data_IF_813345348834
#
_entry.id   IF_813345348834
#
_cell.length_a   1.000
_cell.length_b   1.000
_cell.length_c   1.000
_cell.angle_alpha   90.00
_cell.angle_beta   90.00
_cell.angle_gamma   90.00
#
_symmetry.space_group_name_H-M   'P 1'
#
loop_
_entity.id
_entity.type
_entity.pdbx_description
1 polymer ?
2 polymer ?
3 non-polymer ?
4 non-polymer ?
5 non-polymer ?
6 water ?
#
# COMPACT_ATOMS: atom_id res chain seq x y z
N UNK A 1 9.56 25.75 7.68
CA UNK A 1 9.53 26.05 6.25
C UNK A 1 10.26 25.07 5.34
N UNK A 2 11.16 25.58 4.51
CA UNK A 2 11.88 24.79 3.52
C UNK A 2 13.37 24.76 3.85
N UNK A 3 13.70 24.60 5.13
CA UNK A 3 15.04 24.87 5.63
C UNK A 3 15.95 23.64 5.71
N UNK A 4 15.41 22.41 5.58
CA UNK A 4 16.24 21.19 5.57
C UNK A 4 17.04 21.01 6.87
N UNK A 5 16.35 21.03 8.00
CA UNK A 5 17.02 20.73 9.26
C UNK A 5 17.24 19.22 9.40
N UNK A 6 18.10 18.83 10.34
CA UNK A 6 18.40 17.42 10.62
C UNK A 6 17.76 17.06 11.96
N UNK A 7 16.63 16.36 11.89
CA UNK A 7 15.85 16.02 13.08
C UNK A 7 16.27 14.71 13.74
N UNK A 8 16.84 13.78 12.99
CA UNK A 8 17.28 12.50 13.53
C UNK A 8 18.73 12.62 13.99
N UNK A 9 19.04 12.03 15.16
CA UNK A 9 20.41 12.16 15.62
C UNK A 9 21.37 11.29 14.81
N UNK A 10 20.84 10.38 13.99
CA UNK A 10 21.67 9.54 13.15
C UNK A 10 20.78 8.75 12.19
N UNK A 11 21.24 8.65 10.95
CA UNK A 11 20.40 8.10 9.89
C UNK A 11 20.40 6.57 9.96
N UNK A 12 19.78 6.06 11.02
CA UNK A 12 19.67 4.63 11.25
C UNK A 12 18.29 4.32 11.81
N UNK A 13 17.97 3.02 11.88
CA UNK A 13 16.70 2.60 12.49
C UNK A 13 16.67 3.02 13.95
N UNK A 14 17.78 2.92 14.65
CA UNK A 14 17.84 3.35 16.05
C UNK A 14 17.61 4.86 16.14
N UNK A 15 18.12 5.62 15.18
CA UNK A 15 17.86 7.05 15.19
C UNK A 15 16.40 7.37 14.98
N UNK A 16 15.74 6.67 14.06
CA UNK A 16 14.31 6.86 13.85
C UNK A 16 13.54 6.49 15.11
N UNK A 17 13.89 5.37 15.76
CA UNK A 17 13.18 4.93 16.94
C UNK A 17 13.22 5.98 18.07
N UNK A 18 14.41 6.47 18.41
CA UNK A 18 14.49 7.54 19.40
C UNK A 18 13.69 8.76 18.98
N UNK A 19 13.68 9.07 17.69
CA UNK A 19 12.86 10.18 17.21
C UNK A 19 11.37 9.88 17.37
N UNK A 20 10.99 8.62 17.22
CA UNK A 20 9.58 8.28 17.33
C UNK A 20 9.10 8.39 18.76
N UNK A 21 9.99 8.22 19.72
CA UNK A 21 9.64 8.31 21.13
C UNK A 21 10.05 9.65 21.76
N UNK A 22 10.41 10.64 20.95
CA UNK A 22 10.54 12.00 21.44
C UNK A 22 9.21 12.75 21.26
N UNK A 23 9.17 14.02 21.68
CA UNK A 23 7.93 14.76 21.62
C UNK A 23 7.68 15.42 20.26
N UNK A 24 8.73 15.65 19.47
CA UNK A 24 8.56 16.26 18.16
C UNK A 24 7.68 15.42 17.23
N UNK A 25 7.58 14.12 17.48
CA UNK A 25 7.03 13.18 16.50
C UNK A 25 5.67 12.70 17.01
N UNK A 26 4.58 13.34 16.55
CA UNK A 26 3.27 12.90 16.98
C UNK A 26 2.35 12.46 15.85
N UNK A 27 2.67 12.72 14.59
CA UNK A 27 1.83 12.32 13.46
C UNK A 27 2.68 11.54 12.46
N UNK A 28 2.29 10.29 12.19
CA UNK A 28 3.03 9.40 11.30
C UNK A 28 2.13 9.02 10.12
N UNK A 29 2.67 9.12 8.91
CA UNK A 29 2.00 8.67 7.69
C UNK A 29 2.79 7.49 7.14
N UNK A 30 2.10 6.39 6.91
CA UNK A 30 2.67 5.25 6.21
C UNK A 30 2.29 5.31 4.75
N UNK A 31 3.26 5.05 3.87
CA UNK A 31 3.05 4.82 2.44
C UNK A 31 3.47 3.39 2.14
N UNK A 32 2.53 2.57 1.66
CA UNK A 32 2.78 1.14 1.56
C UNK A 32 2.32 0.65 0.20
N UNK A 33 2.90 -0.48 -0.21
CA UNK A 33 2.57 -1.06 -1.49
C UNK A 33 2.63 -2.58 -1.40
N UNK A 34 2.81 -3.23 -2.54
CA UNK A 34 2.58 -4.67 -2.60
C UNK A 34 3.65 -5.46 -1.85
N UNK A 35 4.81 -4.87 -1.59
CA UNK A 35 5.81 -5.57 -0.81
C UNK A 35 5.32 -6.01 0.55
N UNK A 36 4.44 -5.23 1.20
CA UNK A 36 3.97 -5.57 2.53
C UNK A 36 2.91 -6.67 2.55
N UNK A 37 2.38 -7.06 1.40
CA UNK A 37 1.43 -8.18 1.34
C UNK A 37 1.98 -9.43 0.69
N UNK A 38 3.24 -9.42 0.24
CA UNK A 38 3.80 -10.63 -0.38
C UNK A 38 3.93 -11.76 0.64
N UNK A 39 4.31 -11.44 1.88
CA UNK A 39 4.37 -12.52 2.87
C UNK A 39 2.98 -12.93 3.37
N UNK A 40 1.92 -12.31 2.87
CA UNK A 40 0.59 -12.84 3.02
C UNK A 40 0.15 -13.68 1.83
N UNK A 41 1.05 -13.95 0.90
CA UNK A 41 0.71 -14.79 -0.23
C UNK A 41 0.09 -14.06 -1.40
N UNK A 42 0.24 -12.75 -1.47
CA UNK A 42 -0.21 -12.00 -2.64
C UNK A 42 1.03 -11.47 -3.35
N UNK A 43 1.31 -11.90 -4.57
CA UNK A 43 2.61 -11.63 -5.17
C UNK A 43 2.76 -10.19 -5.63
N UNK A 44 4.02 -9.80 -5.80
CA UNK A 44 4.45 -8.50 -6.30
C UNK A 44 3.96 -8.24 -7.72
N UNK A 45 4.17 -7.00 -8.18
CA UNK A 45 4.15 -6.74 -9.61
C UNK A 45 5.54 -6.92 -10.21
N UNK A 46 6.51 -6.11 -9.77
CA UNK A 46 7.76 -5.97 -10.49
C UNK A 46 8.90 -6.80 -9.92
N UNK A 47 8.74 -7.42 -8.77
CA UNK A 47 9.83 -8.22 -8.23
C UNK A 47 10.16 -9.35 -9.19
N UNK A 48 11.39 -9.42 -9.70
CA UNK A 48 11.72 -10.49 -10.65
C UNK A 48 11.54 -11.85 -9.99
N UNK A 49 11.03 -12.81 -10.77
CA UNK A 49 10.61 -14.15 -10.38
C UNK A 49 9.19 -14.15 -9.81
N UNK A 50 9.06 -13.73 -8.56
CA UNK A 50 7.77 -13.74 -7.88
C UNK A 50 6.75 -12.91 -8.64
N UNK A 51 7.08 -11.64 -8.89
CA UNK A 51 6.16 -10.64 -9.37
C UNK A 51 5.34 -11.07 -10.56
N UNK A 52 4.16 -10.46 -10.68
CA UNK A 52 3.23 -10.83 -11.75
C UNK A 52 3.84 -10.60 -13.11
N UNK A 53 4.61 -9.52 -13.27
CA UNK A 53 5.11 -9.14 -14.59
C UNK A 53 5.96 -10.23 -15.21
N UNK A 54 6.48 -11.16 -14.41
CA UNK A 54 7.18 -12.30 -14.96
C UNK A 54 6.25 -13.46 -15.25
N UNK A 55 5.04 -13.45 -14.68
CA UNK A 55 4.18 -14.63 -14.68
C UNK A 55 2.80 -14.40 -15.30
N UNK A 56 2.76 -14.09 -16.60
CA UNK A 56 1.45 -13.82 -17.22
C UNK A 56 1.45 -14.04 -18.72
N UNK A 57 2.36 -14.85 -19.26
CA UNK A 57 2.35 -15.15 -20.69
C UNK A 57 1.02 -15.80 -21.09
N UNK A 58 0.50 -16.70 -20.25
CA UNK A 58 -0.70 -17.50 -20.45
C UNK A 58 -1.94 -16.66 -20.66
N UNK A 59 -1.89 -15.33 -20.90
CA UNK A 59 -3.11 -14.53 -20.88
C UNK A 59 -3.40 -13.86 -22.22
N UNK A 60 -2.95 -14.46 -23.33
CA UNK A 60 -3.34 -14.01 -24.67
C UNK A 60 -3.07 -12.52 -24.84
N UNK A 61 -1.96 -12.05 -24.27
CA UNK A 61 -1.86 -10.66 -23.88
C UNK A 61 -0.86 -9.92 -24.76
N UNK A 62 -1.24 -8.76 -25.33
CA UNK A 62 -0.30 -8.01 -26.16
C UNK A 62 0.69 -7.13 -25.40
N UNK A 63 0.57 -7.04 -24.07
CA UNK A 63 1.42 -6.15 -23.28
C UNK A 63 1.23 -6.43 -21.80
N UNK A 64 2.21 -7.08 -21.14
CA UNK A 64 2.02 -7.56 -19.76
C UNK A 64 1.42 -6.55 -18.79
N UNK A 65 1.39 -5.28 -19.17
CA UNK A 65 0.72 -4.25 -18.38
C UNK A 65 -0.75 -4.08 -18.73
N UNK A 66 -1.19 -4.56 -19.90
CA UNK A 66 -2.55 -4.30 -20.35
C UNK A 66 -3.61 -4.93 -19.46
N UNK A 67 -3.29 -6.02 -18.75
CA UNK A 67 -4.28 -6.66 -17.90
C UNK A 67 -4.67 -5.79 -16.70
N UNK A 68 -4.01 -4.66 -16.48
CA UNK A 68 -4.38 -3.71 -15.44
C UNK A 68 -4.70 -2.34 -15.98
N UNK A 69 -4.81 -2.17 -17.30
CA UNK A 69 -5.18 -0.90 -17.89
C UNK A 69 -6.69 -0.89 -18.07
N UNK A 70 -7.31 0.27 -17.85
CA UNK A 70 -8.77 0.33 -17.94
C UNK A 70 -9.21 0.15 -19.39
N UNK A 71 -8.48 0.74 -20.33
CA UNK A 71 -8.79 0.57 -21.76
C UNK A 71 -8.95 -0.90 -22.12
N UNK A 72 -7.88 -1.68 -21.95
CA UNK A 72 -7.93 -3.11 -22.24
C UNK A 72 -9.05 -3.80 -21.46
N UNK A 73 -9.22 -3.44 -20.19
CA UNK A 73 -10.26 -4.05 -19.37
C UNK A 73 -11.66 -3.78 -19.93
N UNK A 74 -11.90 -2.58 -20.47
CA UNK A 74 -13.20 -2.32 -21.06
C UNK A 74 -13.45 -3.23 -22.26
N UNK A 75 -12.46 -3.37 -23.15
CA UNK A 75 -12.59 -4.27 -24.30
C UNK A 75 -12.73 -5.74 -23.88
N UNK A 76 -11.78 -6.23 -23.08
CA UNK A 76 -11.72 -7.64 -22.71
C UNK A 76 -11.57 -7.82 -21.20
N UNK A 77 -12.68 -7.87 -20.45
CA UNK A 77 -12.59 -8.01 -19.00
C UNK A 77 -12.25 -9.41 -18.53
N UNK A 78 -12.34 -10.42 -19.40
CA UNK A 78 -12.13 -11.80 -18.95
C UNK A 78 -10.74 -12.08 -18.39
N UNK A 79 -9.63 -11.68 -19.04
CA UNK A 79 -8.30 -12.04 -18.50
C UNK A 79 -8.07 -11.55 -17.08
N UNK A 80 -8.42 -10.29 -16.78
CA UNK A 80 -8.38 -9.80 -15.40
C UNK A 80 -9.13 -10.72 -14.43
N UNK A 81 -10.40 -11.02 -14.72
CA UNK A 81 -11.15 -11.86 -13.80
C UNK A 81 -10.59 -13.27 -13.73
N UNK A 82 -10.02 -13.76 -14.85
CA UNK A 82 -9.29 -15.03 -14.78
C UNK A 82 -8.08 -14.88 -13.88
N UNK A 83 -7.31 -13.81 -14.05
CA UNK A 83 -6.16 -13.57 -13.18
C UNK A 83 -6.58 -13.40 -11.74
N UNK A 84 -7.75 -12.78 -11.51
CA UNK A 84 -8.21 -12.58 -10.15
C UNK A 84 -8.51 -13.91 -9.46
N UNK A 85 -8.95 -14.93 -10.21
CA UNK A 85 -9.22 -16.22 -9.60
C UNK A 85 -7.91 -16.90 -9.17
N UNK A 86 -6.92 -16.90 -10.06
CA UNK A 86 -5.61 -17.42 -9.69
C UNK A 86 -5.12 -16.84 -8.37
N UNK A 87 -5.18 -15.51 -8.23
CA UNK A 87 -4.52 -14.86 -7.10
C UNK A 87 -5.39 -14.78 -5.85
N UNK A 88 -6.69 -14.99 -5.96
CA UNK A 88 -7.57 -14.83 -4.81
C UNK A 88 -7.10 -15.73 -3.66
N UNK A 89 -6.68 -15.18 -2.53
CA UNK A 89 -6.14 -16.01 -1.45
C UNK A 89 -7.21 -16.84 -0.78
N UNK A 90 -6.81 -18.04 -0.36
CA UNK A 90 -7.74 -18.91 0.36
C UNK A 90 -8.17 -18.31 1.69
N UNK A 91 -7.31 -17.51 2.31
CA UNK A 91 -7.57 -16.95 3.63
C UNK A 91 -6.87 -15.60 3.74
N UNK A 92 -7.57 -14.62 4.30
CA UNK A 92 -7.03 -13.27 4.37
C UNK A 92 -6.36 -13.08 5.73
N UNK A 93 -5.04 -13.06 5.75
CA UNK A 93 -4.28 -12.91 7.00
C UNK A 93 -3.27 -11.78 6.85
N UNK A 94 -3.50 -10.62 7.47
CA UNK A 94 -2.54 -9.52 7.35
C UNK A 94 -1.23 -9.88 8.04
N UNK A 95 -0.17 -9.20 7.61
CA UNK A 95 1.20 -9.53 8.01
C UNK A 95 1.59 -8.77 9.27
N UNK A 96 2.76 -9.14 9.80
CA UNK A 96 3.40 -8.41 10.91
C UNK A 96 3.46 -6.92 10.60
N UNK A 97 3.90 -6.57 9.38
CA UNK A 97 3.99 -5.16 9.01
C UNK A 97 2.61 -4.49 9.03
N UNK A 98 1.58 -5.16 8.50
CA UNK A 98 0.21 -4.67 8.68
C UNK A 98 -0.08 -4.42 10.16
N UNK A 99 0.26 -5.37 11.02
CA UNK A 99 -0.07 -5.23 12.43
C UNK A 99 0.78 -4.17 13.12
N UNK A 100 1.98 -3.91 12.60
CA UNK A 100 2.73 -2.77 13.10
C UNK A 100 1.95 -1.46 12.89
N UNK A 101 1.31 -1.31 11.73
CA UNK A 101 0.52 -0.12 11.50
C UNK A 101 -0.70 -0.05 12.42
N UNK A 102 -1.31 -1.21 12.73
CA UNK A 102 -2.40 -1.17 13.72
C UNK A 102 -1.87 -0.79 15.09
N UNK A 103 -0.60 -1.09 15.39
CA UNK A 103 -0.02 -0.62 16.64
C UNK A 103 0.15 0.89 16.61
N UNK A 104 0.60 1.41 15.47
CA UNK A 104 0.67 2.85 15.29
C UNK A 104 -0.68 3.47 15.63
N UNK A 105 -1.74 3.00 14.98
CA UNK A 105 -3.09 3.48 15.27
C UNK A 105 -3.41 3.35 16.76
N UNK A 106 -3.13 2.19 17.36
CA UNK A 106 -3.49 1.99 18.75
C UNK A 106 -2.75 2.93 19.69
N UNK A 107 -1.57 3.42 19.29
CA UNK A 107 -0.80 4.32 20.14
C UNK A 107 -0.99 5.77 19.77
N UNK A 108 -1.94 6.08 18.90
CA UNK A 108 -2.19 7.44 18.49
C UNK A 108 -1.15 8.07 17.59
N UNK A 109 -0.20 7.31 17.07
CA UNK A 109 0.81 7.89 16.19
C UNK A 109 0.39 7.91 14.73
N UNK A 110 -0.65 7.19 14.34
CA UNK A 110 -1.00 7.03 12.93
C UNK A 110 -1.91 8.16 12.49
N UNK A 111 -1.39 9.06 11.66
CA UNK A 111 -2.25 10.07 11.06
C UNK A 111 -2.96 9.51 9.84
N UNK A 112 -2.23 8.82 8.99
CA UNK A 112 -2.88 8.16 7.89
C UNK A 112 -1.95 7.09 7.31
N UNK A 113 -2.56 6.08 6.74
CA UNK A 113 -1.89 5.07 5.94
C UNK A 113 -2.36 5.23 4.51
N UNK A 114 -1.45 5.48 3.60
CA UNK A 114 -1.76 5.52 2.18
C UNK A 114 -1.27 4.20 1.58
N UNK A 115 -2.21 3.42 1.07
CA UNK A 115 -1.89 2.11 0.52
C UNK A 115 -2.15 2.07 -0.97
N UNK A 116 -1.23 1.46 -1.71
CA UNK A 116 -1.46 1.11 -3.10
C UNK A 116 -2.12 -0.25 -3.26
N UNK A 117 -2.27 -1.01 -2.17
CA UNK A 117 -2.81 -2.36 -2.26
C UNK A 117 -4.33 -2.36 -2.30
N UNK A 118 -4.87 -3.41 -2.89
CA UNK A 118 -6.31 -3.55 -3.03
C UNK A 118 -6.82 -4.80 -2.33
N UNK A 119 -5.99 -5.44 -1.50
CA UNK A 119 -6.26 -6.74 -0.94
C UNK A 119 -7.03 -6.70 0.37
N UNK A 120 -7.42 -5.50 0.84
CA UNK A 120 -8.17 -5.26 2.06
C UNK A 120 -7.43 -5.69 3.33
N UNK A 121 -6.14 -5.99 3.24
CA UNK A 121 -5.49 -6.49 4.46
C UNK A 121 -5.34 -5.38 5.52
N UNK A 122 -5.25 -4.11 5.11
CA UNK A 122 -5.20 -3.02 6.09
C UNK A 122 -6.46 -2.99 6.96
N UNK A 123 -7.64 -3.15 6.35
CA UNK A 123 -8.87 -3.16 7.14
C UNK A 123 -8.95 -4.37 8.05
N UNK A 124 -8.53 -5.55 7.56
CA UNK A 124 -8.60 -6.74 8.40
C UNK A 124 -7.67 -6.63 9.59
N UNK A 125 -6.58 -5.86 9.46
CA UNK A 125 -5.69 -5.63 10.59
C UNK A 125 -6.25 -4.61 11.56
N UNK A 126 -7.35 -3.95 11.21
CA UNK A 126 -8.00 -3.04 12.12
C UNK A 126 -7.82 -1.56 11.84
N UNK A 127 -7.29 -1.19 10.67
CA UNK A 127 -7.30 0.21 10.26
C UNK A 127 -8.66 0.58 9.70
N UNK A 128 -9.22 1.67 10.20
CA UNK A 128 -10.55 2.06 9.81
C UNK A 128 -10.49 3.07 8.68
N UNK A 129 -11.66 3.31 8.09
CA UNK A 129 -11.77 4.27 6.99
C UNK A 129 -11.13 5.61 7.33
N UNK A 130 -11.27 6.04 8.59
CA UNK A 130 -10.65 7.30 9.02
C UNK A 130 -9.12 7.22 9.02
N UNK A 131 -8.53 6.03 9.11
CA UNK A 131 -7.09 5.84 9.11
C UNK A 131 -6.49 5.62 7.73
N UNK A 132 -7.32 5.36 6.72
CA UNK A 132 -6.87 4.72 5.49
C UNK A 132 -7.14 5.59 4.29
N UNK A 133 -6.19 5.65 3.37
CA UNK A 133 -6.48 6.06 2.01
C UNK A 133 -6.13 4.89 1.11
N UNK A 134 -7.16 4.22 0.58
CA UNK A 134 -6.97 3.19 -0.43
C UNK A 134 -6.81 3.91 -1.75
N UNK A 135 -5.56 4.28 -2.04
CA UNK A 135 -5.25 5.16 -3.16
C UNK A 135 -5.61 4.53 -4.50
N UNK A 136 -5.55 3.21 -4.60
CA UNK A 136 -5.89 2.53 -5.83
C UNK A 136 -7.18 1.71 -5.68
N UNK A 137 -8.04 2.11 -4.76
CA UNK A 137 -9.30 1.43 -4.59
C UNK A 137 -9.16 0.15 -3.77
N UNK A 138 -10.05 -0.80 -4.03
CA UNK A 138 -10.09 -2.02 -3.23
C UNK A 138 -10.95 -3.08 -3.93
N UNK A 139 -10.70 -4.33 -3.55
CA UNK A 139 -11.60 -5.41 -3.90
C UNK A 139 -12.80 -5.50 -2.98
N UNK A 140 -12.80 -4.76 -1.87
CA UNK A 140 -13.80 -5.00 -0.83
C UNK A 140 -15.21 -4.71 -1.32
N UNK A 141 -15.39 -3.75 -2.22
CA UNK A 141 -16.66 -3.46 -2.83
C UNK A 141 -16.49 -3.45 -4.34
N UNK A 142 -17.63 -3.54 -5.03
CA UNK A 142 -17.72 -3.58 -6.48
C UNK A 142 -18.95 -2.79 -6.93
N UNK A 143 -18.90 -2.28 -8.16
CA UNK A 143 -20.02 -1.51 -8.66
C UNK A 143 -20.28 -1.86 -10.12
N UNK A 144 -21.56 -2.03 -10.44
CA UNK A 144 -22.03 -1.88 -11.81
C UNK A 144 -21.36 -0.67 -12.47
N UNK A 145 -20.77 -0.91 -13.65
CA UNK A 145 -20.13 0.17 -14.40
C UNK A 145 -21.11 1.09 -15.12
N UNK A 146 -22.39 0.78 -15.15
CA UNK A 146 -23.34 1.62 -15.88
C UNK A 146 -23.63 2.89 -15.09
N UNK A 147 -23.33 4.04 -15.69
CA UNK A 147 -23.54 5.30 -15.01
C UNK A 147 -24.97 5.44 -14.49
N UNK A 148 -25.92 4.74 -15.12
CA UNK A 148 -27.35 4.84 -14.78
C UNK A 148 -27.72 4.13 -13.48
N UNK A 149 -26.97 3.13 -13.01
CA UNK A 149 -27.45 2.45 -11.82
C UNK A 149 -26.38 2.17 -10.76
N UNK A 150 -25.10 2.09 -11.13
CA UNK A 150 -23.98 1.89 -10.20
C UNK A 150 -24.35 1.15 -8.91
N UNK A 151 -25.09 0.05 -9.03
CA UNK A 151 -25.40 -0.79 -7.87
C UNK A 151 -24.11 -1.34 -7.27
N UNK A 152 -24.07 -1.43 -5.95
CA UNK A 152 -22.91 -1.90 -5.22
C UNK A 152 -23.09 -3.36 -4.85
N UNK A 153 -22.01 -4.14 -5.00
CA UNK A 153 -21.99 -5.55 -4.60
C UNK A 153 -20.85 -5.82 -3.62
N UNK A 154 -21.06 -6.71 -2.67
CA UNK A 154 -20.00 -7.01 -1.70
C UNK A 154 -19.01 -8.03 -2.25
N UNK A 155 -17.85 -8.11 -1.57
CA UNK A 155 -16.82 -9.05 -1.97
C UNK A 155 -17.33 -10.49 -2.00
N UNK A 156 -18.28 -10.81 -1.14
CA UNK A 156 -18.85 -12.15 -1.15
C UNK A 156 -19.50 -12.44 -2.49
N UNK A 157 -20.21 -11.46 -3.03
CA UNK A 157 -20.83 -11.63 -4.33
C UNK A 157 -19.77 -11.69 -5.43
N UNK A 158 -18.76 -10.81 -5.36
CA UNK A 158 -17.76 -10.78 -6.44
C UNK A 158 -16.90 -12.03 -6.42
N UNK A 159 -16.58 -12.53 -5.21
CA UNK A 159 -15.80 -13.77 -5.09
C UNK A 159 -16.47 -14.95 -5.79
N UNK A 160 -17.76 -15.18 -5.51
CA UNK A 160 -18.44 -16.28 -6.18
C UNK A 160 -18.42 -16.09 -7.69
N UNK A 161 -18.59 -14.85 -8.17
CA UNK A 161 -18.52 -14.62 -9.61
C UNK A 161 -17.19 -15.08 -10.18
N UNK A 162 -16.10 -14.71 -9.50
CA UNK A 162 -14.76 -15.03 -9.96
C UNK A 162 -14.47 -16.52 -9.83
N UNK A 163 -14.89 -17.14 -8.72
CA UNK A 163 -14.65 -18.56 -8.52
C UNK A 163 -15.55 -19.43 -9.39
N UNK A 164 -16.77 -18.97 -9.69
CA UNK A 164 -17.63 -19.69 -10.61
C UNK A 164 -17.27 -19.39 -12.05
N UNK A 165 -16.20 -18.63 -12.27
CA UNK A 165 -15.66 -18.31 -13.59
C UNK A 165 -16.69 -17.64 -14.49
N UNK A 166 -17.71 -17.00 -13.92
CA UNK A 166 -18.74 -16.34 -14.72
C UNK A 166 -18.52 -14.83 -14.59
N UNK A 167 -18.41 -14.15 -15.75
CA UNK A 167 -18.10 -12.72 -15.76
C UNK A 167 -19.15 -11.95 -14.97
N UNK A 168 -18.75 -11.11 -14.01
CA UNK A 168 -19.75 -10.48 -13.13
C UNK A 168 -20.61 -9.49 -13.89
N UNK A 169 -21.91 -9.73 -13.89
CA UNK A 169 -22.82 -8.79 -14.49
C UNK A 169 -23.90 -8.43 -13.50
N UNK A 170 -24.42 -7.21 -13.64
CA UNK A 170 -25.27 -6.57 -12.65
C UNK A 170 -26.67 -7.16 -12.67
N UNK A 171 -27.18 -7.51 -11.49
CA UNK A 171 -28.49 -8.16 -11.41
C UNK A 171 -29.62 -7.22 -11.83
N UNK A 172 -29.44 -5.91 -11.65
CA UNK A 172 -30.46 -4.94 -12.00
C UNK A 172 -30.47 -4.60 -13.49
N UNK A 173 -29.29 -4.42 -14.10
CA UNK A 173 -29.22 -3.94 -15.47
C UNK A 173 -28.35 -4.78 -16.39
N UNK A 174 -27.69 -5.82 -15.89
CA UNK A 174 -26.91 -6.77 -16.69
C UNK A 174 -25.63 -6.16 -17.29
N UNK A 175 -25.23 -4.96 -16.87
CA UNK A 175 -23.92 -4.43 -17.24
C UNK A 175 -22.81 -5.13 -16.45
N UNK A 176 -21.57 -4.75 -16.75
CA UNK A 176 -20.43 -5.33 -16.06
C UNK A 176 -20.31 -4.80 -14.64
N UNK A 177 -20.00 -5.69 -13.70
CA UNK A 177 -19.67 -5.30 -12.34
C UNK A 177 -18.15 -5.38 -12.16
N UNK A 178 -17.54 -4.25 -11.84
CA UNK A 178 -16.09 -4.11 -11.70
C UNK A 178 -15.74 -3.90 -10.23
N UNK A 179 -14.76 -4.64 -9.70
CA UNK A 179 -14.27 -4.34 -8.35
C UNK A 179 -13.82 -2.89 -8.23
N UNK A 180 -13.86 -2.36 -7.01
CA UNK A 180 -13.65 -0.93 -6.83
C UNK A 180 -12.18 -0.56 -6.82
N UNK A 181 -11.42 -1.08 -7.75
CA UNK A 181 -9.99 -0.81 -7.81
C UNK A 181 -9.74 0.20 -8.91
N UNK A 182 -8.68 0.98 -8.74
CA UNK A 182 -8.26 1.97 -9.72
C UNK A 182 -7.33 1.28 -10.72
N UNK A 183 -7.84 1.04 -11.94
CA UNK A 183 -7.01 0.52 -13.02
C UNK A 183 -6.03 1.59 -13.50
N UNK A 184 -4.92 1.13 -14.07
CA UNK A 184 -4.03 2.04 -14.78
C UNK A 184 -4.82 2.75 -15.88
N UNK A 185 -4.72 4.08 -15.91
CA UNK A 185 -5.50 4.88 -16.81
C UNK A 185 -6.76 5.49 -16.20
N UNK A 186 -7.12 5.11 -14.98
CA UNK A 186 -8.25 5.69 -14.27
C UNK A 186 -7.79 6.81 -13.32
N UNK A 187 -8.75 7.59 -12.85
CA UNK A 187 -8.48 8.66 -11.88
C UNK A 187 -8.54 8.14 -10.45
N UNK A 188 -7.50 8.47 -9.66
CA UNK A 188 -7.46 8.10 -8.26
C UNK A 188 -8.67 8.69 -7.52
N UNK A 189 -9.04 8.10 -6.39
CA UNK A 189 -10.22 8.57 -5.67
C UNK A 189 -10.03 9.99 -5.15
N UNK A 190 -11.13 10.75 -5.16
CA UNK A 190 -11.11 12.13 -4.67
C UNK A 190 -10.46 12.25 -3.30
N UNK A 191 -10.77 11.33 -2.40
CA UNK A 191 -10.31 11.42 -1.03
C UNK A 191 -8.78 11.35 -0.93
N UNK A 192 -8.14 10.73 -1.92
CA UNK A 192 -6.68 10.73 -2.00
C UNK A 192 -6.14 12.16 -1.94
N UNK A 193 -6.74 13.06 -2.72
CA UNK A 193 -6.24 14.42 -2.84
C UNK A 193 -6.64 15.28 -1.66
N UNK A 194 -7.89 15.14 -1.18
CA UNK A 194 -8.32 15.93 -0.03
C UNK A 194 -7.55 15.53 1.22
N UNK A 195 -7.20 14.24 1.36
CA UNK A 195 -6.29 13.85 2.43
C UNK A 195 -4.89 14.39 2.19
N UNK A 196 -4.40 14.32 0.95
CA UNK A 196 -3.02 14.70 0.70
C UNK A 196 -2.79 16.17 0.96
N UNK A 197 -3.76 17.02 0.61
CA UNK A 197 -3.58 18.45 0.82
C UNK A 197 -3.50 18.80 2.29
N UNK A 198 -4.10 17.99 3.17
CA UNK A 198 -4.12 18.31 4.58
C UNK A 198 -3.11 17.50 5.39
N UNK A 199 -2.97 16.20 5.12
CA UNK A 199 -2.12 15.33 5.95
C UNK A 199 -0.67 15.80 5.96
N UNK A 200 -0.15 16.13 4.79
CA UNK A 200 1.27 16.44 4.64
C UNK A 200 1.61 17.85 5.12
N UNK A 201 0.66 18.58 5.70
CA UNK A 201 0.96 19.87 6.29
C UNK A 201 1.57 19.73 7.68
N UNK A 202 1.40 18.59 8.35
CA UNK A 202 1.99 18.49 9.67
C UNK A 202 2.44 17.08 10.03
N UNK A 203 2.67 16.22 9.04
CA UNK A 203 3.29 14.93 9.31
C UNK A 203 4.68 15.14 9.91
N UNK A 204 5.02 14.30 10.89
CA UNK A 204 6.29 14.38 11.59
C UNK A 204 7.24 13.25 11.21
N UNK A 205 6.77 12.25 10.46
CA UNK A 205 7.56 11.10 10.04
C UNK A 205 6.84 10.36 8.92
N UNK A 206 7.55 10.00 7.85
CA UNK A 206 7.01 9.15 6.80
C UNK A 206 7.61 7.77 6.92
N UNK A 207 6.76 6.75 6.89
CA UNK A 207 7.19 5.36 6.94
C UNK A 207 6.80 4.69 5.61
N UNK A 208 7.78 4.50 4.74
CA UNK A 208 7.54 3.98 3.39
C UNK A 208 7.90 2.51 3.40
N UNK A 209 6.94 1.63 3.10
CA UNK A 209 7.17 0.20 3.25
C UNK A 209 6.66 -0.58 2.06
N UNK A 210 7.52 -1.41 1.49
CA UNK A 210 7.06 -2.37 0.50
C UNK A 210 6.52 -1.77 -0.79
N UNK A 211 7.12 -0.68 -1.25
CA UNK A 211 6.72 -0.08 -2.52
C UNK A 211 7.96 0.36 -3.28
N UNK A 212 7.96 0.11 -4.59
CA UNK A 212 9.03 0.55 -5.46
C UNK A 212 8.93 2.03 -5.82
N UNK A 213 7.85 2.71 -5.43
CA UNK A 213 7.71 4.15 -5.66
C UNK A 213 7.76 4.47 -7.15
N UNK A 214 7.15 3.61 -7.96
CA UNK A 214 7.18 3.76 -9.41
C UNK A 214 5.79 3.92 -10.02
N UNK A 215 4.74 4.05 -9.22
CA UNK A 215 3.41 4.35 -9.72
C UNK A 215 3.08 5.77 -9.29
N UNK A 216 2.61 6.56 -10.23
CA UNK A 216 2.18 7.93 -10.02
C UNK A 216 0.65 8.01 -10.08
N UNK A 217 0.06 9.01 -9.41
CA UNK A 217 0.73 10.01 -8.59
C UNK A 217 1.02 9.55 -7.17
N UNK A 218 0.98 8.22 -6.92
CA UNK A 218 1.22 7.77 -5.55
C UNK A 218 2.63 8.10 -5.12
N UNK A 219 3.62 7.78 -5.96
CA UNK A 219 5.02 7.98 -5.57
C UNK A 219 5.30 9.44 -5.24
N UNK A 220 4.55 10.38 -5.81
CA UNK A 220 4.84 11.78 -5.55
C UNK A 220 4.56 12.19 -4.10
N UNK A 221 3.90 11.34 -3.32
CA UNK A 221 3.57 11.67 -1.94
C UNK A 221 4.81 11.95 -1.09
N UNK A 222 5.94 11.31 -1.41
CA UNK A 222 7.08 11.46 -0.51
C UNK A 222 7.60 12.88 -0.52
N UNK A 223 7.33 13.63 -1.58
CA UNK A 223 7.79 15.01 -1.70
C UNK A 223 6.80 16.01 -1.14
N UNK A 224 5.62 15.56 -0.72
CA UNK A 224 4.65 16.49 -0.14
C UNK A 224 5.02 16.85 1.28
N UNK A 225 5.67 15.94 1.99
CA UNK A 225 6.12 16.21 3.34
C UNK A 225 7.01 17.44 3.36
N UNK A 226 7.04 18.18 4.48
CA UNK A 226 8.02 19.27 4.60
C UNK A 226 9.44 18.71 4.62
N UNK A 227 10.38 19.57 4.25
CA UNK A 227 11.75 19.14 3.98
C UNK A 227 12.44 18.59 5.22
N UNK A 228 11.97 18.90 6.41
CA UNK A 228 12.60 18.40 7.62
C UNK A 228 11.91 17.16 8.16
N UNK A 229 10.94 16.58 7.45
CA UNK A 229 10.25 15.39 7.95
C UNK A 229 11.11 14.16 7.72
N UNK A 230 11.56 13.47 8.76
CA UNK A 230 12.34 12.25 8.54
C UNK A 230 11.51 11.26 7.74
N UNK A 231 12.20 10.47 6.92
CA UNK A 231 11.57 9.51 6.02
C UNK A 231 12.30 8.19 6.08
N UNK A 232 11.61 7.13 6.51
CA UNK A 232 12.20 5.79 6.64
C UNK A 232 11.62 4.86 5.60
N UNK A 233 12.49 4.19 4.84
CA UNK A 233 12.08 3.19 3.87
C UNK A 233 12.40 1.81 4.41
N UNK A 234 11.40 0.94 4.47
CA UNK A 234 11.59 -0.47 4.83
C UNK A 234 11.22 -1.23 3.58
N UNK A 235 12.20 -1.90 2.97
CA UNK A 235 11.96 -2.44 1.65
C UNK A 235 13.08 -3.40 1.31
N UNK A 236 12.78 -4.32 0.40
CA UNK A 236 13.79 -5.26 -0.07
C UNK A 236 15.00 -4.53 -0.62
N UNK A 237 14.76 -3.41 -1.29
CA UNK A 237 15.73 -2.70 -2.12
C UNK A 237 15.48 -1.22 -1.97
N UNK A 238 16.52 -0.41 -2.15
CA UNK A 238 16.32 1.03 -2.10
C UNK A 238 15.38 1.47 -3.23
N UNK A 239 14.66 2.57 -3.00
CA UNK A 239 13.68 3.04 -3.96
C UNK A 239 13.44 4.52 -3.71
N UNK A 240 12.88 5.18 -4.73
CA UNK A 240 12.49 6.57 -4.61
C UNK A 240 13.59 7.58 -4.73
N UNK A 241 14.80 7.16 -5.12
CA UNK A 241 15.86 8.11 -5.37
C UNK A 241 15.69 8.72 -6.76
N UNK A 242 16.07 9.98 -6.89
CA UNK A 242 15.95 10.65 -8.17
C UNK A 242 16.85 9.97 -9.19
N UNK A 243 16.33 9.83 -10.41
CA UNK A 243 17.12 9.34 -11.53
C UNK A 243 18.25 10.31 -11.84
N UNK A 244 19.41 9.82 -12.25
CA UNK A 244 20.54 10.74 -12.52
C UNK A 244 20.26 11.68 -13.68
N UNK A 245 19.38 11.30 -14.59
CA UNK A 245 19.03 12.12 -15.73
C UNK A 245 17.76 12.93 -15.52
N UNK A 246 16.69 12.28 -15.04
CA UNK A 246 15.53 13.01 -14.52
C UNK A 246 15.91 13.72 -13.21
N UNK A 253 12.74 19.14 -6.18
CA UNK A 253 11.50 18.41 -6.38
C UNK A 253 11.66 16.90 -6.26
N UNK A 254 12.91 16.44 -6.36
CA UNK A 254 13.26 15.05 -6.32
C UNK A 254 13.12 14.41 -4.94
N UNK A 255 13.46 13.13 -4.88
CA UNK A 255 13.02 12.28 -3.79
C UNK A 255 14.04 11.80 -2.77
N UNK A 256 14.17 10.47 -2.64
CA UNK A 256 14.89 9.94 -1.48
C UNK A 256 16.38 10.16 -1.65
N UNK A 257 17.04 10.49 -0.53
CA UNK A 257 18.48 10.74 -0.51
C UNK A 257 19.06 10.04 0.71
N UNK A 258 19.47 8.77 0.51
CA UNK A 258 20.02 7.96 1.58
C UNK A 258 21.52 8.13 1.73
N UNK A 259 22.22 8.45 0.65
CA UNK A 259 23.64 8.15 0.55
C UNK A 259 24.51 9.33 0.19
N UNK A 260 23.95 10.33 -0.48
CA UNK A 260 24.78 11.42 -0.97
C UNK A 260 25.39 12.18 0.22
N UNK A 261 26.33 13.07 -0.10
CA UNK A 261 26.99 13.86 0.95
C UNK A 261 25.99 14.73 1.70
N UNK A 262 24.99 15.25 0.99
CA UNK A 262 23.95 16.06 1.61
C UNK A 262 22.73 15.25 2.09
N UNK A 263 22.91 13.96 2.37
CA UNK A 263 21.82 13.18 2.97
C UNK A 263 21.64 13.59 4.41
N UNK A 264 20.38 13.76 4.82
CA UNK A 264 20.16 14.41 6.11
C UNK A 264 18.91 13.89 6.81
N UNK A 265 18.06 13.11 6.13
CA UNK A 265 16.86 12.65 6.81
C UNK A 265 16.28 11.34 6.30
N UNK A 266 16.82 10.79 5.20
CA UNK A 266 16.24 9.59 4.63
C UNK A 266 17.02 8.38 5.13
N UNK A 267 16.28 7.30 5.45
CA UNK A 267 16.88 6.10 6.00
C UNK A 267 16.34 4.88 5.28
N UNK A 268 17.23 3.99 4.87
CA UNK A 268 16.85 2.79 4.14
C UNK A 268 17.24 1.57 4.96
N UNK A 269 16.22 0.89 5.50
CA UNK A 269 16.38 -0.42 6.11
C UNK A 269 16.00 -1.47 5.09
N UNK A 270 16.96 -2.27 4.67
CA UNK A 270 16.79 -3.18 3.56
C UNK A 270 16.55 -4.59 4.09
N UNK A 271 15.43 -5.18 3.68
CA UNK A 271 15.08 -6.51 4.13
C UNK A 271 13.59 -6.75 3.95
N UNK A 272 13.08 -7.68 4.74
CA UNK A 272 11.66 -8.00 4.70
C UNK A 272 10.91 -6.97 5.52
N UNK A 273 9.76 -6.52 5.01
CA UNK A 273 8.98 -5.53 5.75
C UNK A 273 8.58 -6.07 7.11
N UNK A 274 8.30 -7.38 7.20
CA UNK A 274 7.95 -7.98 8.49
C UNK A 274 9.12 -7.91 9.45
N UNK A 275 10.33 -8.19 8.94
CA UNK A 275 11.52 -8.13 9.78
C UNK A 275 11.83 -6.71 10.20
N UNK A 276 11.78 -5.78 9.24
CA UNK A 276 12.07 -4.40 9.55
C UNK A 276 11.12 -3.82 10.58
N UNK A 277 9.83 -4.18 10.49
CA UNK A 277 8.88 -3.71 11.49
C UNK A 277 9.10 -4.41 12.81
N UNK A 278 9.40 -5.72 12.77
CA UNK A 278 9.83 -6.40 13.97
C UNK A 278 11.00 -5.66 14.62
N UNK A 279 12.03 -5.33 13.84
CA UNK A 279 13.21 -4.71 14.43
C UNK A 279 12.88 -3.33 14.98
N UNK A 280 12.09 -2.54 14.24
CA UNK A 280 11.72 -1.23 14.76
C UNK A 280 10.94 -1.35 16.05
N UNK A 281 10.01 -2.30 16.12
CA UNK A 281 9.19 -2.49 17.30
C UNK A 281 10.04 -2.85 18.52
N UNK A 282 11.06 -3.69 18.33
CA UNK A 282 12.01 -3.99 19.39
C UNK A 282 12.57 -2.72 20.00
N UNK A 283 13.13 -1.84 19.15
CA UNK A 283 13.73 -0.61 19.65
C UNK A 283 12.72 0.24 20.40
N UNK A 284 11.44 0.12 20.07
CA UNK A 284 10.40 0.91 20.71
C UNK A 284 9.82 0.25 21.95
N UNK A 285 10.22 -0.98 22.23
CA UNK A 285 9.65 -1.69 23.36
C UNK A 285 8.28 -2.26 23.07
N UNK A 286 7.96 -2.44 21.79
CA UNK A 286 6.68 -2.96 21.35
C UNK A 286 6.76 -4.38 20.84
N UNK A 287 7.93 -5.02 20.93
CA UNK A 287 8.11 -6.36 20.35
C UNK A 287 7.11 -7.35 20.91
N UNK A 288 7.07 -7.51 22.24
CA UNK A 288 6.08 -8.41 22.82
C UNK A 288 4.66 -7.96 22.47
N UNK A 289 4.38 -6.67 22.61
CA UNK A 289 3.10 -6.13 22.20
C UNK A 289 2.75 -6.48 20.76
N UNK A 290 3.75 -6.48 19.87
CA UNK A 290 3.50 -6.84 18.47
C UNK A 290 3.31 -8.35 18.32
N UNK A 291 4.10 -9.13 19.07
CA UNK A 291 3.98 -10.58 18.99
C UNK A 291 2.61 -11.07 19.44
N UNK A 292 2.13 -10.60 20.59
CA UNK A 292 0.82 -11.04 21.07
C UNK A 292 -0.29 -10.66 20.09
N UNK A 293 -0.20 -9.46 19.50
CA UNK A 293 -1.28 -8.98 18.62
C UNK A 293 -1.35 -9.82 17.34
N UNK A 294 -0.21 -10.07 16.71
CA UNK A 294 -0.16 -10.91 15.50
C UNK A 294 -0.62 -12.33 15.81
N UNK A 295 -0.06 -12.92 16.88
CA UNK A 295 -0.41 -14.27 17.28
C UNK A 295 -1.90 -14.40 17.59
N UNK A 296 -2.46 -13.42 18.31
CA UNK A 296 -3.88 -13.46 18.65
C UNK A 296 -4.74 -13.37 17.39
N UNK A 297 -4.41 -12.43 16.50
CA UNK A 297 -5.26 -12.17 15.35
C UNK A 297 -5.13 -13.28 14.33
N UNK A 298 -3.92 -13.78 14.12
CA UNK A 298 -3.76 -14.96 13.27
C UNK A 298 -4.51 -16.14 13.86
N UNK A 299 -4.52 -16.28 15.18
CA UNK A 299 -5.24 -17.38 15.78
C UNK A 299 -6.73 -17.21 15.57
N UNK A 300 -7.23 -16.00 15.79
CA UNK A 300 -8.64 -15.74 15.53
C UNK A 300 -9.00 -16.05 14.08
N UNK A 301 -8.18 -15.56 13.14
CA UNK A 301 -8.45 -15.79 11.73
C UNK A 301 -8.29 -17.27 11.39
N UNK A 302 -7.26 -17.92 11.93
CA UNK A 302 -7.05 -19.34 11.65
C UNK A 302 -8.22 -20.18 12.11
N UNK A 303 -9.03 -19.68 13.05
CA UNK A 303 -10.13 -20.44 13.60
C UNK A 303 -11.40 -20.35 12.77
N UNK A 304 -11.54 -19.29 11.96
CA UNK A 304 -12.72 -19.13 11.09
C UNK A 304 -13.06 -20.42 10.34
N UNK B 1 -5.00 14.11 -12.04
CA UNK B 1 -4.07 13.15 -12.66
C UNK B 1 -4.47 11.70 -12.42
N UNK B 2 -3.98 10.81 -13.28
CA UNK B 2 -4.47 9.44 -13.37
C UNK B 2 -3.37 8.46 -13.02
N UNK B 3 -3.79 7.22 -12.76
CA UNK B 3 -2.86 6.18 -12.37
C UNK B 3 -1.97 5.83 -13.56
N UNK B 4 -0.67 5.97 -13.38
CA UNK B 4 0.29 5.83 -14.46
C UNK B 4 1.54 5.15 -13.95
N UNK B 5 2.15 4.32 -14.79
CA UNK B 5 3.44 3.76 -14.46
C UNK B 5 4.54 4.78 -14.78
N UNK B 6 5.78 4.42 -14.48
CA UNK B 6 6.88 5.36 -14.65
C UNK B 6 8.21 4.63 -14.83
X LIG C 1 -26.38 -2.17 -12.97
X LIG D 1 5.98 -3.31 -6.91
X LIG D 1 6.14 -2.25 -7.99
X LIG D 1 5.85 -4.67 -7.49
X LIG D 1 7.22 -3.23 -5.81
X LIG D 1 7.00 -3.72 -4.48
X LIG D 1 8.22 -3.25 -3.58
X LIG D 1 8.28 -3.86 -2.43
X LIG D 1 9.52 -3.61 -4.33
X LIG D 1 10.45 -2.66 -4.03
X LIG D 1 9.89 -4.97 -3.72
X LIG D 1 11.36 -5.21 -3.92
X LIG D 1 9.60 -4.81 -2.46
X LIG D 1 9.19 -5.98 -1.75
X LIG D 1 8.47 -7.01 -2.21
X LIG D 1 8.27 -7.86 -1.21
X LIG D 1 8.85 -7.35 -0.12
X LIG D 1 8.96 -7.82 1.15
X LIG D 1 8.42 -9.05 1.71
X LIG D 1 9.61 -7.10 2.05
X LIG D 1 10.17 -5.93 1.71
X LIG D 1 10.09 -5.46 0.45
X LIG D 1 9.41 -6.19 -0.46
X LIG D 1 4.63 -2.98 -6.03
X LIG D 1 4.16 -1.43 -5.78
X LIG D 1 5.32 -0.45 -5.63
X LIG D 1 3.32 -1.44 -4.53
X LIG D 1 3.25 -1.06 -7.13
X LIG D 1 2.79 -2.10 -7.92
X LIG D 1 1.37 -1.69 -8.45
X LIG D 1 0.64 -2.77 -8.73
X LIG D 1 0.66 -0.94 -7.34
X LIG D 1 0.01 0.15 -7.81
X LIG D 1 -0.43 -1.93 -6.77
X LIG D 1 -1.71 -1.15 -6.76
X LIG D 1 -0.50 -2.94 -7.57
X LIG D 1 -0.38 -4.24 -6.86
X LIG D 1 -1.09 -4.43 -5.71
X LIG D 1 -1.01 -5.61 -5.00
X LIG D 1 -1.82 -5.75 -3.71
X LIG D 1 -2.87 -5.20 -3.63
X LIG D 1 -1.34 -6.52 -2.58
X LIG D 1 -0.21 -6.63 -5.48
X LIG D 1 0.50 -6.45 -6.63
X LIG D 1 0.40 -5.25 -7.34
X LIG E 1 -3.34 -0.53 -9.24
X LIG E 1 -1.82 -0.77 -9.70
X LIG E 1 -4.30 -1.70 -9.13
X LIG E 1 -3.61 -2.97 -9.64
X LIG E 1 -4.55 -4.17 -9.46
X LIG E 1 -3.76 -5.27 -8.76
X LIG E 1 -4.35 -6.62 -9.17
X LIG E 1 -4.52 -7.45 -7.90
X LIG E 1 -5.06 -8.84 -8.26
X LIG E 1 -6.28 -9.12 -7.38
X LIG E 1 -5.85 -9.70 -6.04
X LIG E 1 -7.04 -10.41 -5.39
X LIG E 1 -7.08 -10.10 -3.90
X LIG E 1 -8.53 -9.91 -3.45
#
# INVERSE_FOLDING_TARGET
>A
GSQKERLLDELTLEGVARYMQSQRCRRVICLVGAGISTSAGIPDFRSPSTGLYDNLEKYHLPYPEAIFEISYFKKHPEPFFALAKELYPGQFKPTICHYFMRLLKDKGLLLRCYTQNIDTLERIAGLEQEDLVEAHGTFYTSHCVSASCRHEYPLSWMKEKIFSEVTPKCEDCQSLVKPDIVFFGESLPARFFSCMQSDFLKVDLLLVMGTSLQVQPFASLISKAPLSTPRLLINKEKAGQSDPFLGMIMGLGGGMDFDSKKAYRDVAWLGECDQGCLALAELLGWKKELEDLVRREHASIDAQ
>B
PRKQLA
>C hetero
1 ZN ZN
>D hetero
1 NAD PA O1A O2A O5B C5B C4B O4B C3B O3B C2B O2B C1B N9A C8A N7A C5A C6A N6A N1A C2A N3A C4A O3 PN O1N O2N O5D C5D C4D O4D C3D O3D C2D O2D C1D N1N C2N C3N C7N O7N N7N C4N C5N C6N
>E hetero
1 3LX C1 S1 C2 C3 C4 C5 C6 C7 C8 C9 C10 C11 C12 C13
#
